data_IF_463438596712
#
_entry.id   IF_463438596712
#
_cell.length_a   1.000
_cell.length_b   1.000
_cell.length_c   1.000
_cell.angle_alpha   90.00
_cell.angle_beta   90.00
_cell.angle_gamma   90.00
#
_symmetry.space_group_name_H-M   'P 1'
#
loop_
_entity.id
_entity.type
_entity.pdbx_description
1 polymer ?
#
# COMPACT_ATOMS: atom_id res chain seq x y z
N UNK A 1 8.13 -7.50 23.88
CA UNK A 1 8.43 -6.83 22.61
C UNK A 1 7.04 -5.86 21.91
N UNK A 2 6.95 -4.79 22.29
CA UNK A 2 5.52 -4.14 21.66
C UNK A 2 6.02 -3.67 20.43
N UNK A 3 5.94 -4.62 19.21
CA UNK A 3 5.95 -3.21 17.88
C UNK A 3 5.16 -2.39 18.26
N UNK A 4 5.70 -1.69 17.84
CA UNK A 4 4.91 -0.16 17.47
C UNK A 4 3.77 -1.23 16.37
N UNK A 5 2.84 -1.35 16.01
CA UNK A 5 2.04 -1.69 15.02
C UNK A 5 2.02 -0.38 14.22
N UNK A 6 2.73 -0.93 13.55
CA UNK A 6 3.12 0.17 12.19
C UNK A 6 1.61 0.97 11.75
N UNK A 7 1.35 1.65 11.74
CA UNK A 7 -0.37 2.78 11.90
C UNK A 7 0.44 3.37 10.73
N UNK A 8 -0.57 2.44 9.42
CA UNK A 8 -0.35 3.40 7.92
C UNK A 8 -1.57 3.82 7.90
N UNK A 9 -1.58 5.28 8.93
CA UNK A 9 -2.98 6.34 9.66
C UNK A 9 -2.32 7.50 8.45
N UNK A 10 -1.07 7.27 8.42
CA UNK A 10 -0.18 8.65 7.70
C UNK A 10 -0.09 8.57 5.98
N UNK A 11 0.11 9.37 4.62
CA UNK A 11 0.11 9.01 3.64
C UNK A 11 1.88 8.77 3.73
N UNK A 12 2.56 9.56 4.62
CA UNK A 12 4.32 9.34 4.28
C UNK A 12 4.80 7.80 5.22
N UNK A 13 3.92 7.46 6.01
CA UNK A 13 4.07 6.04 6.60
C UNK A 13 3.44 4.87 5.44
N UNK A 14 2.28 5.12 4.54
CA UNK A 14 2.27 4.19 3.48
C UNK A 14 2.94 4.11 2.75
N UNK A 15 3.28 5.55 2.02
CA UNK A 15 4.03 5.64 0.79
C UNK A 15 5.64 5.24 1.25
N UNK A 16 6.27 4.76 2.58
CA UNK A 16 6.88 4.24 2.34
C UNK A 16 7.21 2.64 2.39
N UNK A 17 5.93 2.10 3.29
CA UNK A 17 5.76 0.97 2.60
C UNK A 17 5.62 0.49 1.96
N UNK A 18 4.96 1.56 0.58
CA UNK A 18 3.92 1.19 -0.94
C UNK A 18 5.82 0.85 -1.61
N UNK A 19 6.57 1.68 -1.19
CA UNK A 19 7.75 1.69 -2.08
C UNK A 19 8.30 0.17 -1.93
N UNK A 20 8.42 0.10 -0.69
CA UNK A 20 9.14 -1.15 -0.12
C UNK A 20 8.37 -2.54 -0.69
N UNK A 21 7.06 -2.72 -1.47
CA UNK A 21 6.17 -3.64 -1.71
C UNK A 21 6.36 -3.56 -3.23
N UNK A 22 6.54 -2.40 -3.98
CA UNK A 22 7.58 -1.99 -4.89
C UNK A 22 8.58 -2.62 -5.36
N UNK A 23 9.29 -2.42 -4.35
CA UNK A 23 10.95 -3.01 -4.40
C UNK A 23 10.56 -4.39 -4.31
N UNK A 24 9.70 -5.19 -3.72
CA UNK A 24 9.72 -6.83 -3.90
C UNK A 24 8.30 -6.94 -4.78
N UNK A 25 8.35 -6.45 -5.90
CA UNK A 25 7.64 -6.47 -7.07
C UNK A 25 6.24 -6.77 -6.51
N UNK A 26 5.54 -6.83 -4.91
CA UNK A 26 4.21 -7.54 -5.06
C UNK A 26 2.94 -6.34 -5.36
N UNK A 27 2.41 -7.05 -6.28
CA UNK A 27 1.05 -6.92 -7.36
C UNK A 27 0.34 -6.31 -5.96
N UNK A 28 -0.04 -5.09 -6.61
CA UNK A 28 -1.35 -4.39 -5.95
C UNK A 28 -2.60 -4.45 -5.40
N UNK A 29 -3.11 -5.81 -5.76
CA UNK A 29 -3.97 -6.78 -5.23
C UNK A 29 -3.44 -7.57 -3.75
N UNK A 30 -2.35 -8.09 -3.62
CA UNK A 30 -1.67 -8.24 -2.63
C UNK A 30 -0.77 -6.95 -1.62
N UNK A 31 -0.97 -5.81 -1.97
CA UNK A 31 -0.59 -4.67 -1.21
C UNK A 31 -1.68 -4.70 0.32
N UNK A 32 -2.82 -4.49 0.02
CA UNK A 32 -4.06 -4.57 0.65
C UNK A 32 -3.77 -5.75 2.32
N UNK A 33 -3.67 -6.92 1.51
CA UNK A 33 -3.29 -7.78 2.89
C UNK A 33 -2.21 -7.96 3.29
N UNK A 34 -1.40 -7.87 3.10
CA UNK A 34 0.12 -7.75 3.19
C UNK A 34 0.15 -6.44 4.19
N UNK A 35 -0.63 -5.47 4.20
CA UNK A 35 -0.36 -4.65 4.70
C UNK A 35 -1.19 -4.37 6.15
N UNK A 36 -2.62 -4.92 6.10
CA UNK A 36 -3.43 -5.47 7.06
C UNK A 36 -2.54 -6.54 7.78
N UNK A 37 -1.96 -7.62 7.05
CA UNK A 37 -1.42 -8.56 8.51
C UNK A 37 -0.55 -7.54 9.01
N UNK A 38 0.45 -6.66 8.66
CA UNK A 38 1.38 -5.97 9.89
C UNK A 38 0.68 -4.64 10.84
N UNK A 39 -0.26 -4.41 10.32
CA UNK A 39 -0.92 -3.56 11.29
C UNK A 39 -2.27 -2.86 10.73
N UNK A 40 -3.47 -1.63 11.21
CA UNK A 40 -4.27 -1.21 10.66
C UNK A 40 -3.85 -0.61 9.85
N UNK A 41 -4.72 -0.18 8.68
CA UNK A 41 -4.15 0.33 7.41
C UNK A 41 -5.91 1.08 7.33
N UNK A 42 -5.25 2.09 6.41
CA UNK A 42 -6.51 2.99 6.10
C UNK A 42 -7.02 2.76 4.89
N UNK A 43 -7.63 2.47 4.36
CA UNK A 43 -8.43 1.35 2.74
C UNK A 43 -8.51 2.64 1.88
N UNK A 44 -8.64 3.79 2.53
CA UNK A 44 -9.18 4.59 1.86
C UNK A 44 -7.60 5.84 1.09
N UNK A 45 -7.19 5.95 2.35
CA UNK A 45 -5.88 6.56 1.75
C UNK A 45 -4.58 5.29 1.26
N UNK A 46 -4.92 4.38 1.08
CA UNK A 46 -4.00 3.47 0.74
C UNK A 46 -4.72 3.55 -0.95
N UNK A 47 -5.83 3.24 -1.23
CA UNK A 47 -6.55 3.74 -2.90
C UNK A 47 -5.95 4.84 -3.19
N UNK A 48 -5.63 6.48 -2.55
CA UNK A 48 -5.20 7.73 -3.13
C UNK A 48 -3.96 6.89 -3.14
N UNK A 49 -2.98 6.65 -2.54
CA UNK A 49 -1.76 6.59 -2.40
C UNK A 49 -1.39 5.55 -4.09
N UNK A 50 -2.00 4.69 -4.01
CA UNK A 50 -1.55 3.63 -5.01
C UNK A 50 -2.24 4.32 -6.24
N UNK A 51 -3.07 5.12 -6.55
CA UNK A 51 -3.39 5.75 -7.51
C UNK A 51 -2.74 6.88 -7.54
N UNK A 52 -1.97 7.56 -6.86
CA UNK A 52 -0.91 8.56 -6.73
C UNK A 52 0.44 8.25 -7.84
N UNK A 53 0.98 6.42 -7.58
CA UNK A 53 2.04 6.30 -7.38
C UNK A 53 2.01 5.08 -8.98
N UNK A 54 0.43 5.47 -9.38
CA UNK A 54 0.00 4.75 -10.43
C UNK A 54 0.10 3.19 -10.83
N UNK A 55 0.16 2.70 -10.11
CA UNK A 55 -0.20 1.02 -9.44
C UNK A 55 -1.61 0.69 -10.04
N UNK A 56 -2.72 1.75 -9.87
CA UNK A 56 -4.06 1.35 -10.15
C UNK A 56 -3.96 1.39 -12.08
N UNK A 57 -3.10 2.00 -12.32
CA UNK A 57 -3.07 1.76 -13.77
C UNK A 57 -2.35 0.87 -14.60
N UNK A 58 -1.80 0.19 -13.87
CA UNK A 58 -1.33 -1.02 -14.26
C UNK A 58 -2.14 -2.34 -15.02
N UNK A 59 -3.91 -2.35 -14.43
CA UNK A 59 -4.76 -2.21 -15.49
C UNK A 59 -5.24 -1.76 -16.07
N UNK A 60 -5.16 -0.78 -17.31
CA UNK A 60 -5.15 -0.36 -17.79
C UNK A 60 -4.94 -1.33 -19.30
N UNK A 61 -6.08 -2.15 -18.97
CA UNK A 61 -6.29 -2.79 -19.97
C UNK A 61 -7.23 -1.52 -21.47
N UNK A 62 -6.00 -1.89 -22.65
CA UNK A 62 -6.47 -1.37 -23.19
C UNK A 62 -7.77 -1.68 -24.11
N UNK A 63 -8.40 -0.38 -24.14
CA UNK A 63 -9.80 -0.08 -24.47
C UNK A 63 -9.95 0.96 -26.12
#
# INVERSE_FOLDING_TARGET
MRTPAARYDTRESLMEALRELMVLQVPAEEVAPVLCTIGPVDLDLLADCMNDIGLSENRSIAA
#
